data_IF_275662850079
#
_entry.id   IF_275662850079
#
_cell.length_a   1.000
_cell.length_b   1.000
_cell.length_c   1.000
_cell.angle_alpha   90.00
_cell.angle_beta   90.00
_cell.angle_gamma   90.00
#
_symmetry.space_group_name_H-M   'P 1'
#
loop_
_entity.id
_entity.type
_entity.pdbx_description
1 polymer ?
#
# COMPACT_ATOMS: atom_id res chain seq x y z
N UNK A 1 -10.38 -14.10 9.95
CA UNK A 1 -8.98 -13.02 9.46
C UNK A 1 -7.68 -13.42 10.25
N UNK A 2 -6.90 -13.80 9.17
CA UNK A 2 -5.87 -14.30 9.86
C UNK A 2 -4.85 -13.33 9.48
N UNK A 3 -4.37 -13.29 10.46
CA UNK A 3 -2.61 -12.02 10.50
C UNK A 3 -1.72 -12.99 9.66
N UNK A 4 -1.44 -11.99 8.60
CA UNK A 4 -0.58 -12.69 7.23
C UNK A 4 0.79 -11.33 7.36
N UNK A 5 2.06 -11.85 7.18
CA UNK A 5 3.12 -11.09 7.01
C UNK A 5 3.99 -11.53 6.06
N UNK A 6 3.50 -10.94 4.80
CA UNK A 6 4.42 -10.78 3.68
C UNK A 6 5.09 -9.60 3.31
N UNK A 7 5.50 -8.63 4.59
CA UNK A 7 5.70 -7.49 4.20
C UNK A 7 7.19 -7.25 5.35
N UNK A 8 7.41 -7.61 6.47
CA UNK A 8 7.84 -7.70 7.17
C UNK A 8 9.43 -7.61 6.85
N UNK A 9 9.59 -8.69 6.44
CA UNK A 9 11.11 -9.57 5.67
C UNK A 9 11.55 -8.38 4.34
N UNK A 10 10.82 -7.76 3.45
CA UNK A 10 10.88 -6.16 2.87
C UNK A 10 11.30 -5.05 4.16
N UNK A 11 10.28 -4.65 4.88
CA UNK A 11 10.62 -4.01 6.04
C UNK A 11 12.08 -3.87 6.60
N UNK A 12 11.98 -4.84 7.02
CA UNK A 12 13.41 -5.05 8.11
C UNK A 12 14.91 -4.93 7.34
N UNK A 13 14.64 -4.95 6.42
CA UNK A 13 16.34 -4.93 5.32
C UNK A 13 16.79 -3.68 5.52
N UNK A 14 16.09 -2.54 5.66
CA UNK A 14 16.74 -1.24 5.89
C UNK A 14 16.49 -0.70 7.23
N UNK A 15 17.85 -0.05 7.39
CA UNK A 15 18.19 0.18 8.88
C UNK A 15 17.62 1.94 8.85
N UNK A 16 16.82 2.17 9.71
CA UNK A 16 15.99 3.31 9.55
C UNK A 16 17.04 4.43 10.81
N UNK A 17 17.18 5.58 10.68
CA UNK A 17 17.79 6.74 11.47
C UNK A 17 16.44 7.70 12.00
N UNK A 18 15.57 7.22 12.59
CA UNK A 18 14.57 8.15 12.64
C UNK A 18 15.02 9.03 12.89
N UNK A 19 15.93 9.66 14.48
CA UNK A 19 15.61 11.07 15.11
C UNK A 19 16.78 12.04 13.85
N UNK A 20 17.77 11.07 12.54
CA UNK A 20 18.31 12.06 11.67
C UNK A 20 17.40 12.54 10.37
N UNK A 21 16.52 11.48 10.56
CA UNK A 21 15.41 12.54 9.16
C UNK A 21 14.44 13.54 10.06
N UNK A 22 14.56 13.36 11.31
CA UNK A 22 13.52 14.50 11.42
C UNK A 22 14.08 15.77 11.65
N UNK A 23 15.65 15.68 12.13
CA UNK A 23 16.61 16.68 12.44
C UNK A 23 17.24 17.38 11.36
N UNK A 24 17.46 16.68 9.77
CA UNK A 24 17.40 16.79 8.79
C UNK A 24 16.77 17.76 7.94
N UNK A 25 15.47 18.14 8.15
CA UNK A 25 14.56 18.82 7.54
C UNK A 25 13.48 19.29 7.79
N UNK A 26 12.43 20.19 8.14
CA UNK A 26 11.50 20.25 9.07
C UNK A 26 9.96 19.13 8.23
N UNK A 27 9.92 18.60 9.04
CA UNK A 27 9.51 17.27 9.12
C UNK A 27 7.74 17.65 8.68
N UNK A 28 7.21 18.75 9.05
CA UNK A 28 5.88 19.46 8.88
C UNK A 28 5.81 19.67 6.83
N UNK A 29 7.17 20.30 6.66
CA UNK A 29 7.49 20.92 5.28
C UNK A 29 7.56 19.25 4.53
N UNK A 30 8.36 18.57 4.34
CA UNK A 30 8.64 16.84 4.18
C UNK A 30 7.32 16.69 4.04
N UNK A 31 6.29 16.98 4.35
CA UNK A 31 4.83 15.64 5.25
C UNK A 31 4.00 16.44 3.84
N UNK A 32 3.94 18.27 4.08
CA UNK A 32 3.37 18.51 3.24
C UNK A 32 3.36 18.69 1.75
N UNK A 33 4.67 18.18 1.19
CA UNK A 33 5.15 17.86 -0.33
C UNK A 33 5.21 16.60 -0.58
N UNK A 34 5.25 15.32 0.60
CA UNK A 34 4.78 14.25 -0.32
C UNK A 34 3.25 13.95 -0.01
N UNK A 35 2.73 14.11 0.32
CA UNK A 35 1.03 14.91 0.26
C UNK A 35 0.46 14.90 -0.97
N UNK A 36 1.56 15.66 -1.70
CA UNK A 36 0.87 15.75 -2.88
C UNK A 36 0.97 14.46 -4.18
N UNK A 37 1.62 13.61 -3.27
CA UNK A 37 1.90 12.38 -4.34
C UNK A 37 2.70 12.52 -5.52
N UNK A 38 2.82 13.92 -5.98
CA UNK A 38 3.79 14.49 -7.03
C UNK A 38 5.27 13.73 -7.15
N UNK A 39 6.06 14.62 -7.71
CA UNK A 39 7.49 14.45 -8.33
C UNK A 39 8.15 14.11 -6.45
N UNK A 40 7.95 15.37 -5.83
CA UNK A 40 8.86 15.07 -4.71
C UNK A 40 8.52 13.91 -3.60
N UNK A 41 7.52 13.31 -3.60
CA UNK A 41 7.14 12.30 -2.91
C UNK A 41 8.30 10.73 -3.95
N UNK A 42 7.50 10.88 -5.02
CA UNK A 42 7.93 9.51 -5.96
C UNK A 42 9.70 9.68 -5.89
N UNK A 43 10.46 10.61 -7.02
CA UNK A 43 11.88 11.13 -7.43
C UNK A 43 12.30 12.22 -6.97
N UNK A 44 11.74 12.99 -6.02
CA UNK A 44 12.60 13.83 -5.60
C UNK A 44 13.65 13.54 -4.47
N UNK A 45 13.72 14.11 -3.54
CA UNK A 45 14.76 13.66 -2.50
C UNK A 45 14.05 12.94 -1.79
N UNK A 46 15.16 11.94 -0.37
CA UNK A 46 14.60 11.15 0.45
C UNK A 46 13.85 11.65 1.09
N UNK A 47 14.35 12.75 1.88
CA UNK A 47 13.63 13.50 2.62
C UNK A 47 12.14 13.62 2.80
N UNK A 48 11.90 13.94 1.31
CA UNK A 48 10.24 14.38 0.93
C UNK A 48 9.51 13.17 0.31
N UNK A 49 10.21 11.95 0.17
CA UNK A 49 9.54 10.83 -0.07
C UNK A 49 10.35 9.59 -0.37
N UNK A 50 10.29 8.84 -1.67
CA UNK A 50 11.05 7.66 -1.93
C UNK A 50 12.43 7.64 -2.44
N UNK A 51 12.79 9.01 -2.83
CA UNK A 51 14.11 9.17 -3.18
C UNK A 51 14.66 8.56 -4.48
N UNK A 52 14.09 8.77 -5.12
CA UNK A 52 13.78 7.76 -6.79
C UNK A 52 13.38 6.77 -6.53
N UNK A 53 11.65 6.56 -6.89
CA UNK A 53 11.47 5.19 -6.66
C UNK A 53 11.09 4.28 -7.95
N UNK A 54 12.13 3.77 -8.40
CA UNK A 54 12.57 3.21 -9.76
C UNK A 54 11.86 1.47 -9.43
N UNK A 55 11.92 0.92 -10.47
CA UNK A 55 11.50 -0.40 -10.45
C UNK A 55 12.79 -1.45 -10.86
N UNK A 56 13.30 -2.40 -9.76
CA UNK A 56 14.21 -2.92 -9.47
C UNK A 56 14.09 -4.23 -10.15
N UNK A 57 14.87 -5.40 -10.72
CA UNK A 57 14.28 -6.56 -11.52
C UNK A 57 13.74 -7.54 -10.49
N UNK A 58 12.76 -7.69 -10.39
CA UNK A 58 12.42 -8.87 -9.46
C UNK A 58 12.39 -8.39 -7.85
N UNK A 59 12.35 -7.36 -7.66
CA UNK A 59 12.11 -7.28 -5.98
C UNK A 59 10.95 -7.06 -5.79
N UNK A 60 9.88 -6.94 -5.99
CA UNK A 60 8.43 -7.70 -6.24
C UNK A 60 8.06 -8.60 -5.82
N UNK A 61 8.70 -9.60 -6.78
CA UNK A 61 9.03 -10.56 -7.34
C UNK A 61 8.46 -11.93 -5.70
N UNK A 62 9.65 -11.21 -4.71
CA UNK A 62 9.37 -12.02 -3.41
C UNK A 62 7.86 -11.97 -2.58
N UNK A 63 7.26 -10.67 -3.35
CA UNK A 63 5.93 -10.61 -2.36
C UNK A 63 4.84 -11.35 -3.27
N UNK A 64 4.94 -10.96 -4.57
CA UNK A 64 4.12 -11.79 -5.49
C UNK A 64 3.86 -13.30 -5.34
N UNK A 65 5.33 -13.84 -5.04
CA UNK A 65 5.46 -15.06 -5.38
C UNK A 65 4.51 -16.09 -4.09
N UNK A 66 4.93 -15.05 -3.01
CA UNK A 66 4.28 -15.64 -1.73
C UNK A 66 2.65 -15.40 -1.74
N UNK A 67 2.28 -14.30 -2.29
CA UNK A 67 0.93 -13.78 -2.39
C UNK A 67 -0.05 -14.51 -3.62
N UNK A 68 0.36 -15.29 -4.74
CA UNK A 68 -0.07 -15.87 -5.81
C UNK A 68 -0.32 -17.13 -5.04
N UNK A 69 0.97 -17.53 -4.36
CA UNK A 69 0.98 -19.21 -3.77
C UNK A 69 -0.14 -19.50 -2.62
N UNK A 70 -0.41 -18.37 -1.75
CA UNK A 70 -0.93 -18.54 -0.81
C UNK A 70 -2.84 -18.26 -0.62
N UNK A 71 -3.03 -17.28 -1.67
CA UNK A 71 -4.56 -17.13 -2.27
C UNK A 71 -4.24 -18.05 -3.23
N UNK A 72 -4.21 -19.07 -3.94
CA UNK A 72 -4.27 -19.79 -4.72
C UNK A 72 -4.66 -19.22 -5.80
N UNK A 73 -3.75 -18.07 -6.51
CA UNK A 73 -4.27 -17.45 -7.28
C UNK A 73 -4.29 -18.15 -8.87
N UNK A 74 -4.84 -18.75 -9.28
CA UNK A 74 -5.14 -19.18 -11.03
C UNK A 74 -5.12 -18.45 -11.78
N UNK A 75 -4.73 -19.22 -12.72
CA UNK A 75 -4.73 -18.65 -14.33
C UNK A 75 -6.18 -17.66 -14.83
N UNK A 76 -6.48 -16.46 -15.01
CA UNK A 76 -7.19 -15.52 -15.41
C UNK A 76 -8.20 -15.08 -14.25
N UNK A 77 -8.09 -15.51 -13.28
CA UNK A 77 -8.14 -14.61 -12.01
C UNK A 77 -7.86 -12.97 -12.17
N UNK A 78 -8.92 -12.25 -11.82
CA UNK A 78 -8.75 -10.81 -11.78
C UNK A 78 -8.03 -9.81 -9.96
N UNK A 79 -6.99 -9.63 -10.41
CA UNK A 79 -6.30 -8.55 -9.15
C UNK A 79 -6.57 -7.14 -9.51
N UNK A 80 -6.87 -6.56 -8.32
CA UNK A 80 -6.66 -5.27 -7.97
C UNK A 80 -5.92 -4.67 -6.93
N UNK A 81 -4.76 -3.77 -7.12
CA UNK A 81 -3.93 -3.30 -6.41
C UNK A 81 -4.68 -2.13 -6.38
N UNK A 82 -4.83 -1.33 -4.75
CA UNK A 82 -5.53 -0.02 -4.61
C UNK A 82 -4.23 0.62 -3.61
N UNK A 83 -4.12 2.14 -4.14
CA UNK A 83 -2.64 2.37 -4.00
C UNK A 83 -1.57 1.99 -5.00
N UNK A 84 -1.54 1.45 -5.71
CA UNK A 84 -0.58 0.75 -6.84
C UNK A 84 0.80 1.51 -6.84
N UNK A 85 0.68 3.19 -6.70
CA UNK A 85 2.10 3.55 -7.23
C UNK A 85 2.02 3.84 -8.47
N UNK A 86 3.61 3.24 -8.96
CA UNK A 86 4.09 2.95 -9.86
C UNK A 86 3.53 1.65 -10.77
N UNK A 87 2.96 0.61 -10.01
CA UNK A 87 2.50 -0.84 -10.30
C UNK A 87 3.48 -1.88 -10.27
N UNK A 88 4.70 -1.83 -9.19
CA UNK A 88 6.02 -2.41 -9.86
C UNK A 88 5.21 -3.58 -9.32
N UNK A 89 4.30 -4.51 -8.35
CA UNK A 89 3.76 -5.07 -7.59
C UNK A 89 3.16 -5.94 -8.73
N UNK A 90 2.18 -5.17 -9.61
CA UNK A 90 1.59 -6.20 -10.38
C UNK A 90 2.42 -6.56 -11.36
N UNK A 91 2.86 -4.97 -11.75
CA UNK A 91 4.41 -6.14 -13.13
C UNK A 91 5.08 -7.01 -12.29
N UNK A 92 5.52 -7.37 -11.28
CA UNK A 92 6.00 -8.58 -10.66
C UNK A 92 5.20 -9.69 -10.68
N UNK A 93 4.06 -9.49 -10.57
CA UNK A 93 2.77 -10.82 -10.55
C UNK A 93 2.56 -11.40 -11.65
N UNK A 94 2.72 -10.10 -12.55
CA UNK A 94 2.39 -10.67 -14.17
C UNK A 94 3.57 -11.43 -14.35
N UNK A 95 4.72 -11.26 -14.58
CA UNK A 95 6.05 -11.71 -14.27
C UNK A 95 6.03 -13.58 -13.85
N UNK A 96 5.40 -13.44 -12.76
CA UNK A 96 4.56 -15.00 -11.88
C UNK A 96 3.86 -15.77 -12.38
N UNK A 97 3.13 -15.15 -12.69
CA UNK A 97 2.00 -15.55 -13.27
C UNK A 97 1.35 -14.59 -14.18
N UNK A 98 1.33 -15.04 -15.94
CA UNK A 98 1.07 -13.91 -16.56
C UNK A 98 0.12 -13.99 -17.43
N UNK A 99 -0.58 -14.90 -16.98
CA UNK A 99 -2.58 -15.15 -17.11
C UNK A 99 -3.64 -14.22 -16.10
N UNK A 100 -2.72 -13.83 -15.11
CA UNK A 100 -3.74 -12.71 -14.29
C UNK A 100 -4.25 -11.43 -15.39
N UNK A 101 -5.24 -11.09 -14.35
CA UNK A 101 -5.67 -9.94 -15.23
C UNK A 101 -5.76 -9.20 -13.87
N UNK A 102 -4.70 -8.23 -13.79
CA UNK A 102 -4.34 -7.09 -13.14
C UNK A 102 -5.05 -5.76 -13.51
N UNK A 103 -5.46 -5.09 -13.03
CA UNK A 103 -5.49 -3.64 -12.73
C UNK A 103 -5.17 -2.49 -11.33
N UNK A 104 -4.80 -1.79 -10.87
CA UNK A 104 -4.32 -1.19 -10.19
C UNK A 104 -4.63 0.70 -10.42
N UNK A 105 -5.18 0.94 -9.25
CA UNK A 105 -5.83 2.28 -9.03
C UNK A 105 -4.80 3.27 -7.85
N UNK A 106 -4.29 4.23 -8.19
CA UNK A 106 -4.16 5.15 -7.78
C UNK A 106 -4.08 6.89 -7.86
N UNK A 107 -4.04 7.99 -6.95
CA UNK A 107 -4.88 9.03 -6.26
C UNK A 107 -3.44 10.09 -7.25
N UNK A 108 -2.11 9.53 -7.53
CA UNK A 108 -0.92 10.04 -8.26
C UNK A 108 -1.13 10.03 -9.71
N UNK A 109 -1.43 10.75 -10.53
CA UNK A 109 -1.00 10.95 -11.33
C UNK A 109 0.41 10.66 -11.93
N UNK A 110 1.18 10.89 -11.01
CA UNK A 110 2.75 11.74 -11.72
C UNK A 110 3.15 9.80 -11.54
N UNK A 111 2.65 9.31 -10.59
CA UNK A 111 3.02 7.91 -10.80
C UNK A 111 2.53 7.25 -11.64
N UNK A 112 1.74 7.06 -12.31
CA UNK A 112 0.81 6.24 -13.44
C UNK A 112 1.59 6.85 -14.53
N UNK A 113 1.85 8.07 -14.71
CA UNK A 113 2.85 8.31 -15.93
C UNK A 113 4.22 7.94 -15.84
N UNK A 114 5.02 7.96 -14.88
CA UNK A 114 6.08 7.41 -14.73
C UNK A 114 6.32 6.02 -14.54
N UNK A 115 5.27 5.25 -14.52
CA UNK A 115 4.85 3.55 -14.58
C UNK A 115 5.92 3.32 -15.96
N UNK A 116 6.14 1.74 -15.24
CA UNK A 116 6.46 0.89 -16.45
C UNK A 116 5.53 1.02 -17.75
N UNK A 117 5.78 0.90 -19.33
CA UNK A 117 4.76 0.97 -20.28
C UNK A 117 4.57 -0.08 -20.32
N UNK A 118 4.64 -1.37 -19.64
CA UNK A 118 4.36 -2.64 -19.71
C UNK A 118 3.11 -2.87 -18.89
N UNK A 119 3.40 -1.81 -17.73
CA UNK A 119 2.33 -1.77 -16.44
C UNK A 119 1.32 -0.78 -16.59
N UNK A 120 1.67 0.38 -17.14
CA UNK A 120 1.11 1.22 -17.55
C UNK A 120 -0.79 1.14 -17.44
N UNK A 121 -0.65 0.11 -19.23
CA UNK A 121 -2.13 -0.10 -19.84
C UNK A 121 -2.75 -0.62 -18.64
N UNK A 122 -2.80 -0.78 -17.60
CA UNK A 122 -3.40 -1.61 -16.31
C UNK A 122 -3.82 -0.82 -15.02
N UNK A 123 -3.09 0.55 -14.98
CA UNK A 123 -3.25 1.08 -14.34
C UNK A 123 -4.61 2.20 -14.30
N UNK A 124 -4.70 2.54 -13.73
CA UNK A 124 -5.93 4.21 -14.05
C UNK A 124 -5.55 4.84 -12.41
N UNK A 125 -5.98 5.96 -12.81
CA UNK A 125 -6.22 7.40 -11.56
C UNK A 125 -7.62 7.21 -11.07
N UNK A 126 -7.37 7.45 -9.71
CA UNK A 126 -8.80 7.20 -8.84
C UNK A 126 -8.87 6.92 -7.33
N UNK A 127 -9.45 7.18 -6.19
CA UNK A 127 -9.15 7.37 -5.45
C UNK A 127 -10.12 6.14 -4.27
N UNK A 128 -9.52 5.42 -3.47
CA UNK A 128 -9.68 4.58 -2.59
C UNK A 128 -11.04 4.22 -2.19
N UNK A 129 -11.58 5.80 -2.18
CA UNK A 129 -13.09 6.14 -1.38
C UNK A 129 -14.16 6.25 -2.46
N UNK A 130 -13.94 5.48 -3.75
CA UNK A 130 -14.70 5.62 -4.55
C UNK A 130 -14.46 4.86 -5.94
N UNK A 131 -14.11 3.53 -5.80
CA UNK A 131 -13.99 2.82 -6.72
C UNK A 131 -15.01 2.66 -7.74
N UNK A 132 -14.07 2.59 -9.14
CA UNK A 132 -15.45 2.89 -10.11
C UNK A 132 -15.26 1.54 -10.70
N UNK A 133 -15.92 0.52 -9.63
CA UNK A 133 -16.36 -1.16 -10.41
C UNK A 133 -17.00 -1.57 -9.22
N UNK A 134 -17.98 -2.99 -10.15
CA UNK A 134 -18.39 -2.83 -9.43
C UNK A 134 -18.52 -4.01 -8.33
N UNK A 135 -19.79 -4.51 -7.58
CA UNK A 135 -19.68 -5.27 -6.31
C UNK A 135 -19.20 -6.54 -7.02
N UNK A 136 -18.17 -7.40 -5.88
CA UNK A 136 -17.44 -8.80 -6.40
C UNK A 136 -16.54 -9.07 -7.52
N UNK A 137 -16.24 -7.97 -7.89
CA UNK A 137 -15.38 -7.65 -9.42
C UNK A 137 -14.13 -8.14 -9.82
N UNK A 138 -13.59 -8.33 -8.55
CA UNK A 138 -12.24 -9.11 -8.24
C UNK A 138 -11.81 -10.15 -7.51
N UNK A 139 -10.94 -11.07 -7.90
CA UNK A 139 -11.17 -12.67 -7.10
C UNK A 139 -9.85 -11.98 -6.07
N UNK A 140 -9.16 -11.42 -6.35
CA UNK A 140 -8.07 -10.41 -5.27
C UNK A 140 -8.11 -9.21 -5.52
N UNK A 141 -8.41 -8.59 -4.30
CA UNK A 141 -8.04 -7.20 -4.17
C UNK A 141 -6.52 -6.66 -2.87
N UNK A 142 -5.78 -6.45 -3.35
CA UNK A 142 -4.44 -5.84 -2.94
C UNK A 142 -4.40 -4.40 -2.65
N UNK A 143 -4.39 -4.18 -0.92
CA UNK A 143 -3.50 -2.60 -0.73
C UNK A 143 -2.59 -2.36 0.17
N UNK A 144 -1.11 -2.08 -0.13
CA UNK A 144 0.22 -1.55 0.58
C UNK A 144 0.28 -0.65 0.76
N UNK A 145 0.50 -0.74 2.13
CA UNK A 145 0.91 0.96 2.66
C UNK A 145 0.01 2.13 2.30
N UNK A 146 -1.31 2.09 1.76
CA UNK A 146 -2.29 3.16 1.86
C UNK A 146 -3.20 3.83 2.39
N UNK A 147 -4.12 2.78 2.92
CA UNK A 147 -5.27 3.21 3.54
C UNK A 147 -4.54 3.83 5.01
N UNK A 148 -3.61 3.89 5.52
CA UNK A 148 -3.58 4.41 6.29
C UNK A 148 -3.21 5.78 6.10
N UNK A 149 -2.71 6.34 5.29
CA UNK A 149 -2.46 7.80 4.50
C UNK A 149 -4.17 8.55 4.36
N UNK A 150 -5.25 7.93 4.28
CA UNK A 150 -6.46 8.80 4.15
C UNK A 150 -6.68 8.93 5.86
N UNK A 151 -7.29 10.07 6.03
CA UNK A 151 -8.38 10.66 7.08
C UNK A 151 -9.36 9.34 7.54
N UNK A 152 -9.73 9.05 8.45
CA UNK A 152 -10.15 8.01 9.43
C UNK A 152 -11.54 7.95 9.08
N UNK A 153 -12.33 9.13 8.21
CA UNK A 153 -13.77 8.69 7.80
C UNK A 153 -13.26 8.08 6.42
N UNK A 154 -12.02 8.65 5.84
CA UNK A 154 -12.20 8.09 4.33
C UNK A 154 -11.60 6.93 4.52
N UNK A 155 -10.73 6.53 5.17
CA UNK A 155 -10.09 4.83 5.42
C UNK A 155 -11.12 4.13 5.53
N UNK A 156 -12.50 4.42 6.52
CA UNK A 156 -13.22 3.75 6.97
C UNK A 156 -14.05 3.40 5.67
N UNK A 157 -14.10 4.37 4.36
CA UNK A 157 -15.03 4.19 3.59
C UNK A 157 -13.92 3.12 2.13
N UNK A 158 -12.68 3.58 2.71
CA UNK A 158 -11.80 3.00 1.56
C UNK A 158 -12.03 1.23 1.65
N UNK A 159 -11.94 0.61 2.77
CA UNK A 159 -12.16 -0.54 3.45
C UNK A 159 -13.68 -0.65 3.06
N UNK A 160 -14.60 0.01 3.29
CA UNK A 160 -15.65 -0.42 2.68
C UNK A 160 -15.97 -0.91 0.83
N UNK A 161 -15.09 -0.16 0.47
CA UNK A 161 -14.99 -0.17 -0.56
C UNK A 161 -13.77 -1.27 -1.05
N UNK A 162 -12.69 -2.04 -0.65
CA UNK A 162 -12.02 -3.20 -0.80
C UNK A 162 -12.90 -4.26 -0.51
N UNK A 163 -14.10 -4.14 0.60
CA UNK A 163 -14.76 -5.12 0.62
C UNK A 163 -16.11 -5.54 -0.34
N UNK A 164 -16.60 -4.52 -0.84
CA UNK A 164 -17.44 -4.80 -1.65
C UNK A 164 -16.96 -5.14 -2.99
N UNK A 165 -15.60 -4.56 -3.72
CA UNK A 165 -15.45 -4.97 -5.53
C UNK A 165 -14.75 -6.25 -4.99
N UNK A 166 -14.02 -6.62 -4.23
CA UNK A 166 -13.52 -8.08 -3.70
C UNK A 166 -14.37 -9.48 -3.69
N UNK A 167 -14.27 -10.36 -4.30
CA UNK A 167 -15.32 -11.72 -4.37
C UNK A 167 -14.55 -12.39 -3.27
N UNK A 168 -13.24 -12.87 -3.76
CA UNK A 168 -12.84 -14.58 -2.69
C UNK A 168 -12.17 -13.82 -1.81
N UNK A 169 -10.91 -12.99 -2.19
CA UNK A 169 -9.72 -12.94 -1.64
C UNK A 169 -9.79 -11.10 -1.66
N UNK A 170 -9.15 -10.75 -0.05
CA UNK A 170 -8.60 -9.20 0.41
C UNK A 170 -7.41 -9.77 1.30
N UNK A 171 -6.53 -8.46 1.10
CA UNK A 171 -5.28 -8.24 2.08
C UNK A 171 -5.61 -6.76 1.92
N UNK A 172 -4.90 -6.61 3.32
CA UNK A 172 -4.18 -4.92 3.05
C UNK A 172 -2.93 -4.77 3.97
N UNK A 173 -2.02 -3.84 4.21
CA UNK A 173 -1.16 -3.92 4.96
C UNK A 173 -0.99 -2.41 5.62
N UNK A 174 -0.93 -2.35 6.74
CA UNK A 174 -0.82 -0.45 7.37
C UNK A 174 0.13 -0.49 8.22
N UNK A 175 0.68 0.64 8.41
CA UNK A 175 1.68 1.05 9.86
C UNK A 175 0.89 0.71 10.94
N UNK A 176 1.63 0.38 11.98
CA UNK A 176 0.85 0.01 13.53
C UNK A 176 1.90 -0.16 14.54
N UNK A 177 1.99 0.27 15.66
CA UNK A 177 2.53 -0.04 16.74
C UNK A 177 1.73 -0.41 17.92
N UNK A 178 3.31 -1.58 18.92
CA UNK A 178 2.98 -2.11 20.12
C UNK A 178 3.46 -1.75 21.32
N UNK A 179 4.52 -0.24 20.77
CA UNK A 179 5.01 0.09 22.38
C UNK A 179 4.90 1.56 22.09
N UNK A 180 5.20 3.21 22.59
CA UNK A 180 5.51 4.02 22.88
C UNK A 180 6.54 4.23 21.74
N UNK A 181 8.06 3.29 21.97
CA UNK A 181 9.02 3.68 20.79
C UNK A 181 8.76 3.77 19.29
N UNK A 182 7.98 2.58 19.67
CA UNK A 182 7.20 2.04 17.80
C UNK A 182 6.44 3.09 17.23
N UNK A 183 5.72 3.99 18.18
CA UNK A 183 4.85 4.82 17.77
C UNK A 183 5.02 6.20 17.31
N UNK A 184 6.87 6.43 18.07
CA UNK A 184 7.10 7.32 17.85
C UNK A 184 8.43 7.34 16.46
N UNK A 185 9.00 6.66 16.71
CA UNK A 185 9.50 5.81 15.38
C UNK A 185 8.79 6.12 14.16
N UNK A 186 7.85 5.37 14.32
CA UNK A 186 6.62 5.49 13.04
C UNK A 186 6.04 7.04 13.05
N UNK A 187 5.94 7.67 14.10
CA UNK A 187 5.90 9.37 13.69
C UNK A 187 6.69 10.40 13.28
N UNK A 188 7.67 9.67 13.26
CA UNK A 188 9.38 10.17 12.64
C UNK A 188 9.71 10.01 11.24
N UNK A 189 9.08 8.58 11.07
CA UNK A 189 9.50 8.31 9.61
C UNK A 189 8.37 8.63 8.87
N UNK A 190 7.24 8.58 8.72
CA UNK A 190 6.18 8.12 7.93
C UNK A 190 5.85 10.05 8.31
N UNK A 191 5.62 10.33 6.27
CA UNK A 191 5.30 11.64 5.64
C UNK A 191 3.94 11.75 5.42
N UNK A 192 2.99 10.58 4.79
CA UNK A 192 1.86 10.97 4.43
C UNK A 192 0.49 10.35 5.74
N UNK A 193 1.25 9.86 6.67
CA UNK A 193 0.35 8.98 7.44
C UNK A 193 -0.39 9.86 7.75
N UNK A 194 -2.32 9.92 8.47
CA UNK A 194 -3.24 10.16 8.73
C UNK A 194 -3.34 9.76 9.87
N UNK A 195 -3.83 8.23 9.92
CA UNK A 195 -4.10 7.16 10.73
C UNK A 195 -2.69 6.45 11.30
N UNK A 196 -2.62 6.95 12.62
CA UNK A 196 -1.23 6.40 13.51
C UNK A 196 -2.15 5.18 14.89
N UNK A 197 -2.56 4.46 14.62
CA UNK A 197 -3.35 3.30 15.38
C UNK A 197 -2.27 2.51 15.22
N UNK A 198 -2.64 2.15 17.28
CA UNK A 198 -2.40 0.63 17.06
C UNK A 198 -2.99 -0.40 16.89
N UNK A 199 -2.46 -1.68 17.00
CA UNK A 199 -3.34 -3.02 16.36
C UNK A 199 -4.73 -2.79 16.99
N UNK A 200 -5.37 -2.92 18.43
CA UNK A 200 -6.60 -2.89 19.07
C UNK A 200 -7.67 -2.02 18.33
N UNK A 201 -6.78 -0.40 18.10
CA UNK A 201 -7.25 0.74 17.02
C UNK A 201 -7.63 -0.08 15.15
N UNK A 202 -6.69 -0.74 14.96
CA UNK A 202 -7.19 -1.01 13.53
C UNK A 202 -7.79 -2.03 13.65
N UNK A 203 -8.00 -3.18 14.45
CA UNK A 203 -8.93 -4.20 14.45
C UNK A 203 -10.56 -3.36 15.17
N UNK A 204 -10.67 -2.03 15.29
CA UNK A 204 -11.86 -1.73 15.75
C UNK A 204 -12.36 -1.15 14.09
N UNK A 205 -11.20 -0.33 13.63
CA UNK A 205 -11.59 -0.20 12.45
C UNK A 205 -12.14 -0.80 11.22
N UNK A 206 -11.34 -2.23 11.56
CA UNK A 206 -11.60 -3.26 10.52
C UNK A 206 -12.96 -3.99 10.61
N UNK A 207 -13.72 -4.06 12.01
CA UNK A 207 -14.41 -4.55 12.29
C UNK A 207 -15.41 -3.49 12.32
N UNK A 208 -15.43 -2.22 11.98
CA UNK A 208 -16.36 -0.96 11.90
C UNK A 208 -16.92 -0.81 10.43
N UNK A 209 -15.50 -0.98 9.24
CA UNK A 209 -16.09 -1.31 8.09
C UNK A 209 -16.66 -2.41 7.44
N UNK A 210 -16.91 -3.52 8.58
CA UNK A 210 -17.48 -4.72 8.15
C UNK A 210 -16.13 -5.57 7.18
N UNK A 211 -14.64 -5.51 7.22
CA UNK A 211 -14.23 -5.77 6.28
C UNK A 211 -13.51 -7.48 6.63
N UNK A 212 -13.82 -8.04 5.98
CA UNK A 212 -13.86 -9.62 5.79
C UNK A 212 -12.14 -10.35 5.35
N UNK A 213 -11.80 -9.57 5.17
CA UNK A 213 -9.95 -9.82 4.66
C UNK A 213 -9.05 -10.02 5.72
N UNK A 214 -8.04 -10.73 5.28
CA UNK A 214 -6.98 -10.72 6.49
C UNK A 214 -5.66 -9.30 5.66
N UNK A 215 -5.65 -9.09 6.71
CA UNK A 215 -4.26 -8.06 7.04
C UNK A 215 -2.79 -8.11 8.10
N UNK A 216 -2.14 -7.12 7.80
CA UNK A 216 -1.14 -7.45 8.58
C UNK A 216 -0.48 -5.59 8.77
N UNK A 217 0.29 -5.83 9.62
CA UNK A 217 1.01 -4.46 10.19
C UNK A 217 2.35 -4.70 10.09
N UNK A 218 3.12 -2.82 9.55
CA UNK A 218 4.21 -2.74 9.87
C UNK A 218 4.82 -2.06 10.90
N UNK A 219 5.84 -2.68 11.64
CA UNK A 219 6.44 -1.47 12.97
C UNK A 219 7.22 -1.17 12.52
N UNK A 220 7.81 0.14 13.61
CA UNK A 220 9.05 1.04 13.20
C UNK A 220 9.72 0.10 14.50
N UNK A 221 10.45 -0.70 14.46
CA UNK A 221 11.31 -1.10 15.06
C UNK A 221 12.58 -0.35 15.77
#
# INVERSE_FOLDING_TARGET
>A
MAYIDFLSPLHSVTKRDYLARVNEFPKAEAARLAKNYGYDYWDGDRKTGYGGYKYIDGYWKRIAEPLIKHYDLQPGDKVLDIGCGKGFLLYDMLKVLSSLKVKGIDISEYAIEHAKPEIKPYLEIGNAVDLPYEDNSFDFVISLTTIHNLHCFDMLKALKEIERVGKKHKYFVVESYRNLEEKTNMTYWVLTGECFFCDEEWDWWIKKAGYSGDHSFIYFE
#
